data_IF_549038910036
#
_entry.id   IF_549038910036
#
_cell.length_a   1.000
_cell.length_b   1.000
_cell.length_c   1.000
_cell.angle_alpha   90.00
_cell.angle_beta   90.00
_cell.angle_gamma   90.00
#
_symmetry.space_group_name_H-M   'P 1'
#
loop_
_entity.id
_entity.type
_entity.pdbx_description
1 polymer ?
#
# COMPACT_ATOMS: atom_id res chain seq x y z
N UNK A 1 27.64 19.67 13.98
CA UNK A 1 27.24 20.22 15.05
C UNK A 1 26.61 22.04 15.19
N UNK A 2 25.43 22.07 14.90
CA UNK A 2 25.65 23.38 15.73
C UNK A 2 26.03 23.60 17.04
N UNK A 3 26.68 24.28 17.55
CA UNK A 3 26.94 25.02 18.38
C UNK A 3 26.04 25.57 18.94
N UNK A 4 25.47 25.80 20.04
CA UNK A 4 24.43 27.07 20.27
C UNK A 4 24.85 27.46 20.91
N UNK A 5 24.66 29.31 20.89
CA UNK A 5 25.59 30.19 21.84
C UNK A 5 25.76 29.85 22.89
N UNK A 6 24.74 28.63 23.48
CA UNK A 6 24.29 28.58 24.98
C UNK A 6 26.28 27.40 25.13
N UNK A 7 26.04 26.52 24.03
CA UNK A 7 27.31 25.74 24.30
C UNK A 7 28.84 26.25 24.36
N UNK A 8 29.00 27.40 23.72
CA UNK A 8 29.93 27.87 23.71
C UNK A 8 29.99 28.86 25.32
N UNK A 9 28.96 29.33 25.60
CA UNK A 9 29.41 30.12 26.95
C UNK A 9 29.35 29.12 28.11
N UNK A 10 29.05 27.75 27.68
CA UNK A 10 29.34 26.67 28.88
C UNK A 10 30.95 26.13 28.71
N UNK A 11 31.34 26.12 27.23
CA UNK A 11 32.59 26.23 27.25
C UNK A 11 33.44 27.00 27.86
N UNK A 12 33.25 28.10 27.41
CA UNK A 12 34.02 29.54 28.09
C UNK A 12 34.13 29.08 29.63
N UNK A 13 32.81 29.13 30.00
CA UNK A 13 32.81 29.13 31.73
C UNK A 13 33.70 27.65 32.38
N UNK A 14 33.92 26.82 31.25
CA UNK A 14 34.98 25.35 31.94
C UNK A 14 36.27 25.76 31.68
N UNK A 15 36.85 26.46 30.73
CA UNK A 15 38.21 26.73 30.07
C UNK A 15 38.72 28.28 31.44
N UNK A 16 37.43 29.12 31.84
CA UNK A 16 38.25 29.73 32.37
C UNK A 16 37.75 29.19 34.30
N UNK A 17 37.07 28.49 34.79
CA UNK A 17 37.05 27.86 36.18
C UNK A 17 37.74 26.60 35.90
N UNK A 18 39.36 26.53 36.37
CA UNK A 18 39.92 25.10 36.98
C UNK A 18 38.97 24.87 38.62
N UNK A 19 39.43 23.81 39.13
CA UNK A 19 38.43 23.39 40.02
C UNK A 19 37.81 23.98 41.07
N UNK A 20 36.53 23.50 41.51
CA UNK A 20 35.91 24.38 42.29
C UNK A 20 36.47 24.92 43.40
N UNK A 21 35.90 26.38 43.93
CA UNK A 21 36.38 27.23 44.81
C UNK A 21 37.56 28.53 44.43
N UNK A 22 37.38 28.09 43.04
CA UNK A 22 38.18 29.55 42.28
C UNK A 22 37.78 30.97 42.99
N UNK A 23 39.07 31.90 43.50
CA UNK A 23 38.51 33.19 44.02
C UNK A 23 38.46 34.10 42.88
N UNK A 24 37.53 35.14 42.84
CA UNK A 24 37.37 36.31 41.47
C UNK A 24 38.67 36.63 41.72
N UNK A 25 39.62 36.54 42.15
CA UNK A 25 41.05 37.36 41.33
C UNK A 25 41.45 36.49 40.68
N UNK A 26 41.63 35.67 40.56
CA UNK A 26 42.11 34.20 39.86
C UNK A 26 40.80 34.37 38.60
N UNK A 27 39.90 34.34 38.42
CA UNK A 27 38.79 34.12 37.16
C UNK A 27 39.32 35.64 36.53
N UNK A 28 39.31 36.83 36.89
CA UNK A 28 40.08 38.19 36.49
C UNK A 28 41.16 37.69 36.00
N UNK A 29 42.08 36.91 36.43
CA UNK A 29 43.48 36.63 35.95
C UNK A 29 43.33 35.41 34.67
N UNK A 30 42.67 34.36 34.59
CA UNK A 30 42.60 33.92 33.57
C UNK A 30 41.57 34.56 32.69
N UNK A 31 41.00 35.38 32.72
CA UNK A 31 40.12 36.10 31.07
C UNK A 31 40.70 37.03 31.17
N UNK A 32 41.52 38.26 31.52
CA UNK A 32 43.24 38.39 31.27
C UNK A 32 43.67 38.13 30.23
N UNK A 33 44.42 36.97 30.67
CA UNK A 33 45.15 35.92 29.66
C UNK A 33 44.60 35.37 28.49
N UNK A 34 42.96 34.92 28.67
CA UNK A 34 42.58 34.90 27.06
C UNK A 34 41.75 35.81 26.32
N UNK A 35 41.44 36.94 26.99
CA UNK A 35 41.04 38.27 26.57
C UNK A 35 42.61 39.05 25.15
N UNK A 36 43.57 38.62 25.95
CA UNK A 36 44.59 39.20 25.13
C UNK A 36 44.56 37.96 23.82
N UNK A 37 44.39 36.96 24.32
CA UNK A 37 44.86 35.88 22.45
C UNK A 37 43.64 35.87 21.61
N UNK A 38 42.16 35.95 22.42
CA UNK A 38 41.00 36.43 21.64
C UNK A 38 40.88 37.74 21.25
N UNK A 39 41.58 38.45 21.08
CA UNK A 39 41.42 40.40 21.15
C UNK A 39 41.69 40.04 19.43
N UNK A 40 40.03 40.92 19.16
CA UNK A 40 40.25 40.94 17.61
C UNK A 40 41.67 41.96 16.51
N UNK A 41 42.19 43.11 17.86
CA UNK A 41 42.83 43.66 17.29
C UNK A 41 44.09 42.96 17.03
N UNK A 42 44.78 41.96 17.75
CA UNK A 42 45.88 41.20 17.61
C UNK A 42 45.48 39.76 16.93
N UNK A 43 44.23 39.29 16.55
CA UNK A 43 44.08 38.78 15.32
C UNK A 43 42.81 38.88 14.79
N UNK A 44 42.93 39.96 13.30
CA UNK A 44 42.67 40.28 12.37
C UNK A 44 42.13 39.53 11.21
N UNK A 45 43.17 38.07 11.06
CA UNK A 45 42.37 37.35 10.58
C UNK A 45 41.46 36.34 11.00
N UNK A 46 41.54 36.05 11.89
CA UNK A 46 40.14 35.26 12.78
C UNK A 46 38.71 36.05 12.90
N UNK A 47 37.84 35.63 11.83
CA UNK A 47 36.69 36.49 12.04
C UNK A 47 35.59 35.90 13.28
N UNK A 48 36.44 34.71 14.14
CA UNK A 48 35.38 34.52 14.97
C UNK A 48 36.40 35.17 16.48
N UNK A 49 37.30 36.09 16.31
CA UNK A 49 37.77 36.31 17.52
C UNK A 49 37.20 37.65 17.80
N UNK A 50 35.96 38.63 17.37
CA UNK A 50 35.21 39.00 18.02
C UNK A 50 34.29 38.64 18.53
N UNK A 51 33.85 36.87 17.73
CA UNK A 51 32.27 36.03 18.62
C UNK A 51 32.68 35.27 19.96
N UNK A 52 34.60 35.29 19.74
CA UNK A 52 34.81 34.57 21.21
C UNK A 52 34.99 35.76 22.22
N UNK A 53 35.44 36.60 21.76
CA UNK A 53 35.73 38.06 23.07
C UNK A 53 34.85 37.91 23.44
N UNK A 54 33.68 38.56 23.00
CA UNK A 54 32.45 38.77 23.38
C UNK A 54 31.58 37.79 24.16
N UNK A 55 31.81 36.03 23.68
CA UNK A 55 31.62 35.60 24.42
C UNK A 55 32.47 35.37 25.90
N UNK A 56 33.88 35.26 26.05
CA UNK A 56 34.19 35.50 26.85
C UNK A 56 33.94 36.53 27.93
N UNK A 57 33.50 38.06 27.31
CA UNK A 57 32.93 38.33 28.34
C UNK A 57 31.54 38.37 29.26
N UNK A 58 30.50 37.70 28.49
CA UNK A 58 29.83 37.10 28.95
C UNK A 58 29.71 36.21 30.26
N UNK A 59 31.06 35.26 29.45
CA UNK A 59 31.30 34.35 30.69
C UNK A 59 31.78 35.03 31.93
N UNK A 60 32.70 35.71 31.71
CA UNK A 60 33.26 36.61 32.96
C UNK A 60 32.19 37.35 34.00
N UNK A 61 31.06 38.08 33.21
CA UNK A 61 29.63 38.89 34.25
C UNK A 61 29.09 37.13 34.60
N UNK A 62 28.58 35.95 34.23
CA UNK A 62 28.12 34.62 35.02
C UNK A 62 28.90 34.61 35.61
N UNK A 63 30.04 34.43 35.88
CA UNK A 63 31.22 34.00 36.63
C UNK A 63 31.63 35.25 38.00
N UNK A 64 31.57 36.28 37.73
CA UNK A 64 31.62 37.19 38.88
C UNK A 64 30.44 37.39 39.93
N UNK A 65 29.46 37.04 39.53
CA UNK A 65 27.77 36.48 39.98
C UNK A 65 28.25 35.65 40.70
N UNK A 66 28.34 35.44 42.23
CA UNK A 66 27.90 34.41 43.02
C UNK A 66 26.71 33.44 42.89
N UNK A 67 25.46 34.20 42.11
CA UNK A 67 24.14 33.47 42.20
C UNK A 67 24.04 32.89 41.00
N UNK A 68 24.94 33.26 40.08
CA UNK A 68 24.34 32.98 38.74
C UNK A 68 25.54 31.53 38.87
N UNK A 69 26.56 31.91 39.31
CA UNK A 69 27.51 31.32 39.42
C UNK A 69 27.41 29.43 39.96
N UNK A 70 26.96 29.83 41.15
CA UNK A 70 26.15 28.46 42.32
C UNK A 70 24.79 27.72 41.26
N UNK A 71 24.46 28.39 40.54
CA UNK A 71 23.16 27.80 39.67
C UNK A 71 23.64 27.30 38.76
N UNK A 72 24.68 27.77 37.80
CA UNK A 72 25.49 27.29 36.68
C UNK A 72 26.23 25.73 37.17
N UNK A 73 26.54 26.07 38.27
CA UNK A 73 27.28 24.63 39.37
C UNK A 73 26.35 23.87 39.34
N UNK A 74 25.49 23.87 39.82
CA UNK A 74 24.33 23.24 40.26
C UNK A 74 23.58 22.51 38.44
N UNK A 75 23.60 23.21 37.52
CA UNK A 75 23.13 22.51 36.55
C UNK A 75 24.15 21.33 35.66
N UNK A 76 25.55 22.17 35.86
CA UNK A 76 26.12 21.30 35.23
C UNK A 76 26.50 19.69 36.30
N UNK A 77 26.28 19.80 37.59
CA UNK A 77 26.32 18.61 38.31
C UNK A 77 25.06 17.50 37.90
N UNK A 78 24.23 18.27 37.78
CA UNK A 78 22.88 17.62 37.29
C UNK A 78 23.15 16.64 35.76
N UNK A 79 24.12 17.26 35.08
CA UNK A 79 23.90 17.00 33.61
C UNK A 79 24.93 16.10 34.32
N UNK A 80 26.44 16.05 34.47
CA UNK A 80 27.47 15.07 34.87
C UNK A 80 26.53 13.52 35.60
N UNK A 81 25.92 13.86 36.59
CA UNK A 81 24.87 12.49 37.03
C UNK A 81 24.12 12.17 36.49
N UNK A 82 23.33 12.61 35.62
CA UNK A 82 22.51 12.57 34.85
C UNK A 82 22.91 11.31 33.98
N UNK A 83 24.42 11.81 33.24
CA UNK A 83 24.60 11.22 31.81
C UNK A 83 25.44 10.22 32.62
N UNK A 84 25.83 10.29 33.89
CA UNK A 84 26.69 8.80 34.68
C UNK A 84 25.07 7.90 34.76
N UNK A 85 24.62 8.57 35.25
CA UNK A 85 22.79 7.03 35.25
C UNK A 85 22.39 6.44 33.77
N UNK A 86 22.27 7.18 32.82
CA UNK A 86 22.23 6.58 31.63
C UNK A 86 23.09 6.20 31.28
N UNK A 87 24.14 6.21 31.30
CA UNK A 87 25.71 5.11 30.84
C UNK A 87 25.24 3.89 31.69
N UNK A 88 25.22 3.64 33.00
CA UNK A 88 24.87 2.85 33.84
C UNK A 88 23.75 2.10 33.01
N UNK A 89 22.80 2.86 33.10
CA UNK A 89 21.20 2.30 32.71
C UNK A 89 21.39 1.39 31.33
N UNK A 90 22.06 1.94 30.58
CA UNK A 90 22.56 1.57 29.25
C UNK A 90 23.09 0.28 29.61
N UNK A 91 24.11 0.14 30.17
CA UNK A 91 25.35 -1.01 30.68
C UNK A 91 24.27 -1.91 31.17
N UNK A 92 23.40 -1.77 31.60
CA UNK A 92 22.77 -2.96 32.77
C UNK A 92 21.59 -3.48 32.06
N UNK A 93 20.57 -2.12 30.82
CA UNK A 93 20.44 -2.95 30.05
C UNK A 93 20.68 -3.86 28.74
N UNK A 94 21.61 -3.69 28.51
CA UNK A 94 23.03 -4.32 27.48
C UNK A 94 23.78 -5.66 28.02
N UNK A 95 23.69 -5.76 29.82
CA UNK A 95 23.65 -6.96 30.07
C UNK A 95 22.38 -7.95 30.54
N UNK A 96 21.54 -7.22 30.52
CA UNK A 96 19.93 -7.94 30.72
C UNK A 96 19.93 -8.32 29.74
N UNK A 97 19.69 -8.15 28.67
CA UNK A 97 19.83 -8.31 26.76
C UNK A 97 20.83 -9.54 26.74
N UNK A 98 21.87 -9.30 27.45
CA UNK A 98 22.85 -10.57 26.55
C UNK A 98 22.29 -11.96 27.71
N UNK A 99 21.90 -11.50 28.64
CA UNK A 99 21.80 -12.78 29.68
C UNK A 99 20.20 -13.22 29.32
N UNK A 100 18.86 -12.33 28.98
CA UNK A 100 18.06 -12.93 27.83
C UNK A 100 17.97 -13.61 26.72
N UNK A 101 19.42 -13.34 26.10
CA UNK A 101 19.62 -13.76 24.90
C UNK A 101 19.94 -15.08 25.05
N UNK A 102 21.15 -15.28 25.71
CA UNK A 102 21.94 -16.54 26.43
C UNK A 102 20.79 -17.52 26.70
N UNK A 103 19.58 -17.01 27.90
CA UNK A 103 18.49 -17.93 28.18
C UNK A 103 18.18 -18.47 27.10
N UNK A 104 17.07 -17.64 26.38
CA UNK A 104 16.55 -17.90 25.01
C UNK A 104 17.83 -19.19 24.33
N UNK A 105 19.03 -18.61 23.83
CA UNK A 105 19.75 -19.76 23.32
C UNK A 105 19.83 -21.08 23.99
N UNK A 106 19.61 -20.93 25.53
CA UNK A 106 20.17 -22.22 26.05
C UNK A 106 18.50 -23.25 26.21
N UNK A 107 17.55 -22.32 26.03
CA UNK A 107 16.17 -23.25 25.67
C UNK A 107 15.59 -23.13 24.73
N UNK A 108 16.71 -23.20 23.44
CA UNK A 108 16.60 -22.97 22.47
C UNK A 108 16.85 -24.46 22.03
N UNK A 109 17.80 -25.31 22.52
CA UNK A 109 18.07 -26.87 22.35
C UNK A 109 17.60 -28.27 22.42
N UNK A 110 16.62 -27.63 21.11
CA UNK A 110 15.25 -29.00 20.81
C UNK A 110 14.40 -28.20 20.27
N UNK A 111 14.15 -26.45 19.66
CA UNK A 111 13.46 -26.00 18.90
C UNK A 111 13.89 -25.43 17.88
N UNK A 112 14.09 -25.80 16.58
CA UNK A 112 14.37 -25.01 15.67
C UNK A 112 13.51 -23.73 15.61
N UNK A 113 14.53 -22.49 16.13
CA UNK A 113 13.65 -21.24 15.26
C UNK A 113 13.25 -20.70 14.26
N UNK A 114 12.35 -21.42 13.73
CA UNK A 114 11.41 -21.26 12.55
C UNK A 114 11.35 -18.87 12.65
N UNK A 115 11.77 -18.39 12.36
CA UNK A 115 12.06 -17.40 12.03
C UNK A 115 10.26 -16.72 11.55
N UNK A 116 10.39 -15.72 12.58
CA UNK A 116 8.70 -14.87 12.26
C UNK A 116 8.03 -14.99 10.97
N UNK A 117 9.19 -14.80 9.97
CA UNK A 117 8.80 -14.68 8.53
C UNK A 117 8.55 -15.73 7.93
N UNK A 118 8.94 -17.27 8.57
CA UNK A 118 8.80 -18.61 7.84
C UNK A 118 7.68 -19.10 8.73
N UNK A 119 7.22 -18.60 9.89
CA UNK A 119 6.12 -18.84 10.52
C UNK A 119 4.65 -18.61 9.70
N UNK A 120 4.91 -16.67 9.74
CA UNK A 120 3.95 -16.05 8.65
C UNK A 120 3.78 -17.00 7.11
N UNK A 121 4.93 -17.11 6.61
CA UNK A 121 4.71 -18.03 5.23
C UNK A 121 4.08 -19.06 5.36
N UNK A 122 4.25 -20.04 6.67
CA UNK A 122 3.59 -21.56 6.88
C UNK A 122 2.05 -20.83 7.04
N UNK A 123 1.81 -19.70 7.85
CA UNK A 123 0.11 -19.22 8.49
C UNK A 123 -0.34 -19.20 6.90
N UNK A 124 0.25 -18.20 5.99
CA UNK A 124 0.14 -17.72 4.88
C UNK A 124 -0.56 -18.77 3.74
N UNK A 125 0.28 -20.24 3.63
CA UNK A 125 0.08 -21.19 2.93
C UNK A 125 -1.18 -21.91 3.36
N UNK A 126 -1.26 -22.06 4.22
CA UNK A 126 -2.15 -22.40 5.33
C UNK A 126 -3.82 -21.95 5.00
N UNK A 127 -3.90 -20.82 5.39
CA UNK A 127 -4.79 -19.76 4.78
C UNK A 127 -5.43 -19.71 2.72
N UNK A 128 -4.40 -19.65 2.76
CA UNK A 128 -4.30 -19.87 0.99
C UNK A 128 -5.22 -21.30 0.68
N UNK A 129 -4.94 -22.36 1.20
CA UNK A 129 -5.39 -23.61 0.85
C UNK A 129 -6.63 -24.12 1.26
N UNK A 130 -6.97 -22.92 2.63
CA UNK A 130 -8.22 -23.22 3.63
C UNK A 130 -9.10 -22.39 2.45
N UNK A 131 -8.66 -21.29 2.06
CA UNK A 131 -9.42 -20.35 0.92
C UNK A 131 -10.01 -21.07 -0.46
N UNK A 132 -8.70 -21.20 -0.99
CA UNK A 132 -8.67 -22.56 -2.04
C UNK A 132 -9.85 -23.44 -2.00
N UNK A 133 -10.25 -24.15 -1.05
CA UNK A 133 -11.05 -25.56 -1.02
C UNK A 133 -12.57 -25.26 -0.64
N UNK A 134 -12.55 -23.58 0.13
CA UNK A 134 -14.13 -23.36 -0.16
C UNK A 134 -14.48 -22.61 -0.92
N UNK A 135 -13.54 -22.25 -1.84
CA UNK A 135 -14.00 -21.56 -3.53
C UNK A 135 -14.34 -23.10 -3.89
N UNK A 136 -13.60 -24.29 -4.09
CA UNK A 136 -13.55 -25.56 -4.50
C UNK A 136 -15.04 -25.64 -4.42
N UNK A 137 -15.28 -26.06 -3.11
CA UNK A 137 -16.85 -26.43 -1.95
C UNK A 137 -17.99 -25.76 -2.99
N UNK A 138 -17.85 -24.40 -3.04
CA UNK A 138 -18.70 -23.62 -3.55
C UNK A 138 -19.29 -23.90 -4.78
N UNK A 139 -18.28 -23.70 -5.49
CA UNK A 139 -18.21 -24.41 -7.27
C UNK A 139 -18.86 -25.45 -7.41
N UNK A 140 -18.52 -26.65 -6.51
CA UNK A 140 -19.20 -27.58 -7.30
C UNK A 140 -20.71 -27.91 -6.42
N UNK A 141 -20.69 -26.86 -5.38
CA UNK A 141 -21.78 -27.28 -4.83
C UNK A 141 -22.98 -26.33 -6.21
N UNK A 142 -22.65 -25.06 -6.42
CA UNK A 142 -23.09 -24.11 -7.65
C UNK A 142 -23.06 -25.20 -9.18
N UNK A 143 -22.37 -26.09 -9.09
CA UNK A 143 -22.63 -27.02 -10.64
C UNK A 143 -23.77 -27.95 -10.09
N UNK A 144 -23.93 -28.59 -9.05
CA UNK A 144 -24.70 -29.65 -8.80
C UNK A 144 -26.08 -28.86 -8.60
N UNK A 145 -26.45 -27.56 -8.26
CA UNK A 145 -27.75 -26.83 -8.48
C UNK A 145 -27.78 -26.85 -9.93
N UNK A 146 -26.61 -26.04 -10.66
CA UNK A 146 -27.18 -25.93 -11.90
C UNK A 146 -27.14 -27.65 -12.99
N UNK A 147 -26.83 -28.79 -12.26
CA UNK A 147 -27.23 -29.75 -12.88
C UNK A 147 -28.84 -30.20 -12.84
N UNK A 148 -29.15 -30.39 -11.40
CA UNK A 148 -30.58 -30.15 -11.42
C UNK A 148 -31.53 -29.26 -11.52
N UNK A 149 -31.52 -28.16 -11.66
CA UNK A 149 -32.03 -27.45 -12.45
C UNK A 149 -32.51 -27.88 -14.26
N UNK A 150 -31.55 -28.62 -14.62
CA UNK A 150 -31.14 -28.96 -15.91
C UNK A 150 -31.74 -30.61 -16.33
N UNK A 151 -31.49 -31.33 -15.18
CA UNK A 151 -32.65 -32.07 -15.13
C UNK A 151 -33.99 -31.78 -14.87
N UNK A 152 -34.32 -31.01 -13.99
CA UNK A 152 -35.57 -30.88 -13.57
C UNK A 152 -36.31 -29.90 -15.11
N UNK A 153 -35.45 -29.19 -16.02
CA UNK A 153 -36.00 -28.35 -17.14
C UNK A 153 -36.17 -29.83 -18.50
N UNK A 154 -34.93 -30.76 -18.45
CA UNK A 154 -35.32 -31.95 -19.34
C UNK A 154 -36.58 -32.86 -18.88
N UNK A 155 -37.00 -32.68 -17.69
CA UNK A 155 -38.30 -33.71 -17.40
C UNK A 155 -40.08 -33.01 -17.68
N UNK A 156 -39.86 -32.32 -18.09
CA UNK A 156 -40.98 -31.29 -18.66
C UNK A 156 -40.81 -31.21 -20.39
N UNK A 157 -39.78 -31.52 -20.87
CA UNK A 157 -40.26 -31.75 -22.39
C UNK A 157 -39.85 -32.76 -22.76
N UNK A 158 -40.79 -33.76 -23.10
CA UNK A 158 -40.64 -35.06 -23.78
C UNK A 158 -41.39 -34.40 -25.61
N UNK A 159 -40.29 -34.17 -26.48
CA UNK A 159 -40.81 -34.71 -27.86
C UNK A 159 -39.46 -33.96 -28.35
N UNK A 160 -39.28 -34.80 -30.04
CA UNK A 160 -38.41 -34.38 -30.76
C UNK A 160 -37.12 -34.19 -31.08
N UNK A 161 -36.69 -35.48 -31.91
CA UNK A 161 -35.78 -35.16 -32.35
C UNK A 161 -34.39 -34.59 -33.24
N UNK A 162 -33.51 -35.17 -33.42
CA UNK A 162 -32.63 -34.86 -34.70
C UNK A 162 -31.21 -33.46 -34.42
N UNK A 163 -30.15 -34.19 -33.78
CA UNK A 163 -28.69 -33.78 -34.57
C UNK A 163 -28.37 -32.44 -34.18
N UNK A 164 -26.91 -32.66 -33.63
CA UNK A 164 -25.85 -31.65 -33.73
C UNK A 164 -25.64 -30.73 -32.50
N UNK A 165 -24.24 -31.23 -32.13
CA UNK A 165 -23.55 -30.26 -30.88
C UNK A 165 -23.87 -28.81 -30.79
N UNK A 166 -24.39 -27.99 -30.07
CA UNK A 166 -24.56 -26.71 -30.10
C UNK A 166 -25.15 -26.48 -29.02
N UNK A 167 -23.74 -26.48 -27.89
CA UNK A 167 -24.09 -25.21 -26.69
C UNK A 167 -23.57 -25.05 -25.38
N UNK A 168 -22.38 -24.87 -26.42
CA UNK A 168 -20.94 -24.31 -25.77
C UNK A 168 -20.46 -22.61 -25.93
N UNK A 169 -21.70 -21.92 -26.88
CA UNK A 169 -21.15 -20.36 -27.50
C UNK A 169 -21.68 -19.44 -26.43
N UNK A 170 -21.66 -19.24 -25.86
CA UNK A 170 -22.22 -18.14 -24.70
C UNK A 170 -21.13 -16.70 -24.66
N UNK A 171 -19.85 -17.15 -24.90
CA UNK A 171 -18.35 -15.94 -24.91
C UNK A 171 -18.12 -15.54 -26.80
N UNK A 172 -19.15 -15.66 -27.57
CA UNK A 172 -18.82 -15.40 -28.82
C UNK A 172 -18.89 -13.98 -29.04
N UNK A 173 -17.87 -13.02 -29.51
CA UNK A 173 -18.21 -12.52 -30.66
C UNK A 173 -17.90 -12.30 -31.67
N UNK A 174 -18.31 -10.97 -33.03
CA UNK A 174 -18.30 -10.68 -34.05
C UNK A 174 -17.48 -9.54 -34.00
N UNK A 175 -16.90 -9.51 -35.39
CA UNK A 175 -15.79 -8.43 -35.36
C UNK A 175 -16.42 -7.86 -37.05
N UNK A 176 -16.37 -7.08 -37.16
CA UNK A 176 -16.50 -6.81 -38.54
C UNK A 176 -15.67 -5.61 -39.36
N UNK A 177 -14.92 -5.64 -40.51
CA UNK A 177 -14.04 -4.66 -40.80
C UNK A 177 -14.69 -4.36 -42.36
N UNK A 178 -14.23 -2.82 -43.10
CA UNK A 178 -14.65 -2.53 -44.21
C UNK A 178 -12.89 -2.31 -44.57
N UNK A 179 -12.46 -3.02 -46.30
CA UNK A 179 -11.81 -2.99 -46.74
C UNK A 179 -11.26 -2.14 -47.67
N UNK A 180 -10.46 -1.35 -48.15
CA UNK A 180 -10.22 -0.19 -49.16
C UNK A 180 -9.62 -0.82 -50.16
N UNK A 181 -9.79 0.37 -51.35
CA UNK A 181 -8.70 -0.12 -52.47
C UNK A 181 -7.56 -0.22 -52.22
N UNK A 182 -6.53 0.27 -51.46
CA UNK A 182 -5.46 0.19 -51.33
C UNK A 182 -5.30 -1.43 -50.39
N UNK A 183 -6.14 -1.65 -49.24
CA UNK A 183 -6.04 -2.97 -48.07
C UNK A 183 -7.15 -3.61 -48.73
N UNK A 184 -7.19 -4.80 -48.94
CA UNK A 184 -7.58 -6.59 -49.60
C UNK A 184 -8.51 -6.41 -48.42
N UNK A 185 -7.88 -6.04 -46.79
CA UNK A 185 -8.68 -7.07 -45.58
C UNK A 185 -8.04 -7.52 -44.91
N UNK A 186 -8.45 -7.79 -43.66
CA UNK A 186 -7.32 -8.53 -42.60
C UNK A 186 -7.61 -10.30 -42.85
N UNK A 187 -5.98 -10.70 -42.93
CA UNK A 187 -5.87 -12.08 -42.94
C UNK A 187 -6.20 -12.85 -42.07
N UNK A 188 -6.03 -14.53 -41.47
CA UNK A 188 -6.75 -15.39 -40.68
C UNK A 188 -5.87 -14.58 -39.41
N UNK A 189 -4.29 -15.19 -39.91
CA UNK A 189 -3.66 -14.19 -38.87
C UNK A 189 -3.43 -13.38 -37.99
N UNK A 190 -3.95 -12.52 -38.97
CA UNK A 190 -4.05 -10.93 -37.98
C UNK A 190 -4.84 -10.92 -37.50
N UNK A 191 -5.56 -11.32 -37.87
CA UNK A 191 -7.17 -11.31 -36.88
C UNK A 191 -6.90 -12.27 -35.53
N UNK A 192 -6.38 -13.29 -35.72
CA UNK A 192 -5.94 -14.39 -34.78
C UNK A 192 -4.83 -13.67 -33.67
N UNK A 193 -3.83 -13.12 -34.05
CA UNK A 193 -3.25 -12.04 -33.11
C UNK A 193 -4.10 -10.89 -32.68
N UNK A 194 -4.71 -10.17 -33.06
CA UNK A 194 -4.91 -9.31 -32.98
C UNK A 194 -6.15 -9.26 -31.61
N UNK A 195 -7.14 -10.94 -31.20
CA UNK A 195 -7.73 -11.52 -30.75
C UNK A 195 -7.20 -12.83 -29.34
N UNK A 196 -6.22 -12.91 -30.30
CA UNK A 196 -5.79 -13.82 -29.22
C UNK A 196 -5.09 -13.01 -27.86
N UNK A 197 -4.74 -11.55 -27.96
CA UNK A 197 -3.96 -11.43 -27.13
C UNK A 197 -5.24 -11.33 -25.86
N UNK A 198 -6.46 -11.02 -26.09
CA UNK A 198 -7.60 -10.68 -25.06
C UNK A 198 -7.70 -12.31 -24.04
N UNK A 199 -7.50 -13.34 -24.87
CA UNK A 199 -8.29 -14.71 -24.06
C UNK A 199 -7.79 -15.46 -25.14
N UNK A 200 -8.22 -16.55 -24.14
CA UNK A 200 -7.75 -18.01 -25.63
C UNK A 200 -9.03 -18.16 -26.21
N UNK A 201 -8.77 -18.33 -27.74
CA UNK A 201 -9.75 -18.86 -28.32
C UNK A 201 -10.04 -20.67 -28.71
N UNK A 202 -11.41 -20.53 -28.80
CA UNK A 202 -11.84 -22.00 -28.92
C UNK A 202 -11.95 -22.31 -30.03
N UNK A 203 -12.48 -21.06 -31.46
CA UNK A 203 -13.04 -21.69 -32.42
C UNK A 203 -12.90 -20.04 -33.24
N UNK A 204 -12.52 -19.85 -34.07
CA UNK A 204 -12.52 -18.87 -34.98
C UNK A 204 -12.90 -19.08 -36.70
N UNK A 205 -13.72 -18.06 -37.07
CA UNK A 205 -14.18 -18.47 -38.31
C UNK A 205 -13.89 -17.08 -39.26
N UNK A 206 -13.19 -16.61 -40.07
CA UNK A 206 -13.87 -15.62 -40.48
C UNK A 206 -14.30 -15.74 -42.33
N UNK A 207 -14.95 -14.47 -42.70
CA UNK A 207 -15.60 -14.60 -43.92
C UNK A 207 -15.80 -13.13 -44.49
N UNK A 208 -15.16 -13.12 -45.72
CA UNK A 208 -15.48 -12.24 -46.48
C UNK A 208 -15.99 -11.85 -47.55
N UNK A 209 -16.86 -11.13 -47.45
CA UNK A 209 -17.72 -10.95 -48.93
C UNK A 209 -17.12 -9.54 -49.77
N UNK A 210 -17.05 -9.19 -50.51
CA UNK A 210 -16.11 -8.18 -51.42
C UNK A 210 -15.55 -7.29 -50.71
N UNK A 211 -15.84 -5.76 -50.16
CA UNK A 211 -15.28 -4.83 -49.45
C UNK A 211 -15.44 -5.00 -47.75
N UNK A 212 -16.68 -5.79 -47.47
CA UNK A 212 -16.50 -5.96 -46.37
C UNK A 212 -16.41 -7.43 -45.66
N UNK A 213 -15.91 -7.61 -44.46
CA UNK A 213 -15.22 -8.91 -43.83
C UNK A 213 -16.11 -8.64 -42.57
N UNK A 214 -16.01 -10.23 -42.14
CA UNK A 214 -16.46 -10.72 -40.66
C UNK A 214 -16.16 -11.47 -40.18
N UNK A 215 -15.50 -11.48 -38.82
CA UNK A 215 -15.09 -12.84 -38.28
C UNK A 215 -16.30 -13.16 -36.96
N UNK A 216 -15.91 -14.03 -36.66
CA UNK A 216 -16.96 -14.99 -35.30
C UNK A 216 -15.92 -15.40 -34.67
N UNK A 217 -15.89 -15.34 -33.11
CA UNK A 217 -14.60 -15.45 -32.12
C UNK A 217 -15.11 -16.04 -30.96
N UNK A 218 -15.06 -17.51 -30.99
CA UNK A 218 -15.37 -18.59 -29.64
C UNK A 218 -14.68 -18.17 -28.50
N UNK A 219 -14.76 -17.39 -27.47
CA UNK A 219 -13.85 -17.40 -26.46
C UNK A 219 -13.33 -18.23 -25.40
N UNK A 220 -12.47 -18.98 -24.70
CA UNK A 220 -12.80 -20.23 -23.42
C UNK A 220 -13.81 -19.35 -22.49
N UNK A 221 -13.14 -18.09 -22.30
CA UNK A 221 -13.63 -16.81 -21.36
C UNK A 221 -14.30 -15.80 -21.35
N UNK A 222 -15.74 -15.36 -20.57
CA UNK A 222 -16.08 -14.44 -20.43
C UNK A 222 -15.43 -13.13 -20.71
N UNK A 223 -14.71 -13.02 -19.92
CA UNK A 223 -13.38 -11.56 -19.82
C UNK A 223 -13.01 -11.33 -20.94
N UNK A 224 -12.32 -12.42 -21.79
CA UNK A 224 -11.55 -12.78 -22.86
C UNK A 224 -12.79 -11.99 -24.22
N UNK A 225 -14.30 -12.32 -24.35
CA UNK A 225 -14.74 -11.58 -24.95
C UNK A 225 -15.29 -10.17 -24.76
N UNK A 226 -15.09 -9.92 -23.21
CA UNK A 226 -15.33 -8.62 -22.91
C UNK A 226 -14.52 -7.26 -22.84
N UNK A 227 -13.25 -7.60 -22.97
CA UNK A 227 -11.71 -7.10 -23.29
C UNK A 227 -11.77 -6.88 -24.46
N UNK A 228 -11.79 -7.63 -25.87
CA UNK A 228 -12.23 -7.83 -26.90
C UNK A 228 -12.85 -6.17 -27.15
N UNK A 229 -14.22 -6.38 -26.88
CA UNK A 229 -15.26 -5.62 -27.40
C UNK A 229 -14.95 -4.22 -26.91
N UNK A 230 -14.28 -4.17 -25.50
CA UNK A 230 -14.11 -2.70 -25.09
C UNK A 230 -12.98 -2.12 -25.50
N UNK A 231 -12.29 -3.03 -25.73
CA UNK A 231 -10.75 -2.14 -26.20
C UNK A 231 -10.67 -1.89 -27.36
N UNK A 232 -10.48 -3.64 -28.15
CA UNK A 232 -10.12 -3.62 -29.76
C UNK A 232 -10.77 -2.29 -30.64
N UNK A 233 -9.97 -1.84 -31.13
CA UNK A 233 -9.80 -1.14 -32.54
C UNK A 233 -9.62 -1.09 -33.93
N UNK A 234 -8.08 -2.56 -33.59
CA UNK A 234 -7.64 -2.68 -35.18
C UNK A 234 -6.44 -2.02 -35.08
N UNK A 235 -5.52 -2.37 -36.19
CA UNK A 235 -4.59 -1.62 -36.74
C UNK A 235 -5.02 -0.12 -37.31
N UNK A 236 -3.70 0.53 -37.08
CA UNK A 236 -3.70 2.50 -37.55
C UNK A 236 -4.23 2.07 -38.80
N UNK A 237 -5.16 2.49 -39.21
CA UNK A 237 -5.54 2.74 -40.90
C UNK A 237 -6.62 1.58 -41.20
N UNK A 238 -6.77 0.06 -40.41
CA UNK A 238 -7.80 -0.96 -40.41
C UNK A 238 -8.60 -1.01 -39.52
N UNK A 239 -9.34 -0.59 -39.59
CA UNK A 239 -10.26 -0.27 -37.97
C UNK A 239 -11.27 -1.45 -37.98
N UNK A 240 -11.44 -2.02 -36.63
CA UNK A 240 -12.36 -3.04 -36.77
C UNK A 240 -13.69 -2.87 -35.77
N UNK A 241 -14.84 -3.08 -35.98
CA UNK A 241 -16.08 -3.35 -35.05
C UNK A 241 -16.30 -4.41 -34.37
N UNK A 242 -16.56 -4.36 -33.22
CA UNK A 242 -16.48 -6.06 -32.23
C UNK A 242 -17.56 -5.33 -31.54
N UNK A 243 -18.23 -6.53 -31.34
CA UNK A 243 -19.73 -6.64 -30.88
C UNK A 243 -20.05 -7.71 -29.63
N UNK A 244 -20.29 -7.91 -28.85
CA UNK A 244 -21.01 -9.42 -28.38
C UNK A 244 -22.13 -10.32 -29.11
N UNK A 245 -22.02 -11.23 -29.40
CA UNK A 245 -23.23 -12.41 -29.90
C UNK A 245 -24.24 -12.81 -29.46
N UNK A 246 -25.11 -11.87 -28.65
CA UNK A 246 -26.58 -12.32 -28.05
C UNK A 246 -26.86 -13.39 -28.36
N UNK A 247 -27.13 -14.45 -27.83
CA UNK A 247 -28.11 -15.28 -28.17
C UNK A 247 -29.57 -14.95 -28.19
N UNK A 248 -30.23 -15.32 -29.37
CA UNK A 248 -31.48 -15.31 -30.12
C UNK A 248 -32.66 -15.23 -28.68
N UNK A 249 -31.85 -15.79 -27.61
CA UNK A 249 -33.14 -16.07 -26.48
C UNK A 249 -33.30 -14.98 -25.54
N UNK A 250 -32.70 -13.76 -25.31
CA UNK A 250 -32.84 -12.71 -24.79
C UNK A 250 -32.52 -11.32 -25.86
N UNK A 251 -34.02 -11.08 -25.86
CA UNK A 251 -34.42 -10.01 -26.42
C UNK A 251 -34.99 -9.59 -25.11
N UNK A 252 -34.38 -8.12 -24.57
CA UNK A 252 -35.03 -7.42 -23.79
C UNK A 252 -36.42 -6.94 -24.14
N UNK A 253 -38.12 -7.27 -23.25
CA UNK A 253 -38.75 -6.69 -23.93
C UNK A 253 -39.46 -5.10 -23.50
N UNK A 254 -39.44 -4.35 -24.36
CA UNK A 254 -39.94 -2.81 -24.57
C UNK A 254 -40.51 -2.16 -23.18
N UNK A 255 -39.95 -1.03 -22.97
CA UNK A 255 -40.73 0.25 -22.03
C UNK A 255 -42.23 0.08 -22.37
N UNK A 256 -43.08 -0.04 -20.98
CA UNK A 256 -44.72 0.31 -21.30
C UNK A 256 -44.63 1.90 -20.25
N UNK A 257 -44.89 2.69 -20.95
CA UNK A 257 -45.64 3.72 -20.20
C UNK A 257 -46.58 3.80 -18.76
N UNK A 258 -46.47 4.46 -18.46
CA UNK A 258 -47.52 5.50 -17.05
C UNK A 258 -48.87 4.43 -17.06
N UNK A 259 -49.04 4.28 -15.45
CA UNK A 259 -49.68 5.29 -14.76
C UNK A 259 -50.10 4.26 -13.86
N UNK A 260 -50.27 5.10 -12.20
CA UNK A 260 -50.99 5.16 -11.25
C UNK A 260 -51.36 3.73 -10.64
N UNK A 261 -50.63 3.48 -9.63
CA UNK A 261 -51.67 4.32 -8.44
C UNK A 261 -51.11 4.00 -6.68
N UNK A 262 -50.96 4.95 -5.89
CA UNK A 262 -50.73 4.52 -4.22
C UNK A 262 -51.26 3.45 -3.98
N UNK A 263 -50.97 2.91 -2.83
CA UNK A 263 -50.89 2.86 -1.53
C UNK A 263 -49.88 2.49 -0.59
N UNK A 264 -49.64 2.96 0.31
CA UNK A 264 -49.08 1.91 1.38
C UNK A 264 -49.75 1.06 2.11
N UNK A 265 -48.43 0.31 2.83
CA UNK A 265 -48.81 -0.57 4.31
C UNK A 265 -47.71 -1.15 4.40
N UNK A 266 -46.69 -0.72 5.39
CA UNK A 266 -45.90 -1.49 5.92
C UNK A 266 -46.45 -3.09 6.44
N UNK A 267 -45.64 -4.11 6.14
CA UNK A 267 -45.73 -5.25 7.50
C UNK A 267 -44.26 -5.81 6.84
N UNK A 268 -43.43 -6.76 8.16
CA UNK A 268 -42.20 -6.67 8.04
C UNK A 268 -42.93 -8.42 7.24
N UNK A 269 -41.60 -9.10 6.85
CA UNK A 269 -41.08 -10.55 6.89
C UNK A 269 -39.53 -10.33 6.46
N UNK A 270 -38.97 -11.27 7.45
CA UNK A 270 -37.34 -11.30 8.08
C UNK A 270 -37.11 -12.40 6.20
N UNK A 271 -35.76 -11.16 6.01
CA UNK A 271 -34.65 -12.39 5.58
C UNK A 271 -33.75 -11.87 6.18
N UNK A 272 -33.12 -13.03 7.11
CA UNK A 272 -31.92 -13.20 8.12
C UNK A 272 -31.06 -12.76 7.30
N UNK A 273 -30.91 -13.25 6.10
CA UNK A 273 -29.29 -13.19 5.20
C UNK A 273 -28.94 -11.90 4.66
N UNK A 274 -28.32 -11.17 5.16
CA UNK A 274 -27.28 -9.58 4.92
C UNK A 274 -27.20 -10.35 2.99
N UNK A 275 -27.90 -9.57 2.60
CA UNK A 275 -27.32 -9.70 1.05
C UNK A 275 -25.92 -9.59 0.76
N UNK A 276 -25.53 -10.22 -0.20
CA UNK A 276 -23.88 -10.21 -0.59
C UNK A 276 -23.55 -9.15 -1.06
N UNK A 277 -24.14 -8.69 -1.93
CA UNK A 277 -23.91 -6.77 -1.86
C UNK A 277 -23.98 -5.90 -0.66
N UNK A 278 -24.76 -6.09 -0.03
CA UNK A 278 -24.57 -5.54 1.40
C UNK A 278 -23.18 -5.65 2.06
N UNK A 279 -22.92 -7.33 2.53
CA UNK A 279 -21.83 -7.62 3.52
C UNK A 279 -20.51 -7.19 2.60
N UNK A 280 -20.56 -6.67 1.19
CA UNK A 280 -19.87 -6.04 -0.04
C UNK A 280 -19.67 -4.75 0.68
N UNK A 281 -20.44 -3.96 0.98
CA UNK A 281 -20.51 -2.68 0.75
C UNK A 281 -19.86 -2.41 2.72
N UNK A 282 -20.18 -3.04 3.48
CA UNK A 282 -19.68 -3.19 4.41
C UNK A 282 -18.39 -3.55 4.57
N UNK A 283 -17.86 -4.40 4.15
CA UNK A 283 -16.26 -4.53 4.30
C UNK A 283 -15.71 -3.52 3.59
N UNK A 284 -15.89 -3.01 2.23
CA UNK A 284 -15.56 -1.98 1.34
C UNK A 284 -15.15 -1.03 2.30
N UNK A 285 -16.68 -0.46 3.30
CA UNK A 285 -16.33 0.81 4.17
C UNK A 285 -15.60 0.55 4.92
N UNK A 286 -15.60 -0.36 6.25
CA UNK A 286 -14.81 -0.75 6.88
C UNK A 286 -13.52 -0.47 6.70
N UNK A 287 -12.93 -1.33 5.13
CA UNK A 287 -11.51 -1.07 4.81
C UNK A 287 -11.26 0.51 4.51
N UNK A 288 -11.91 1.56 4.02
CA UNK A 288 -11.96 2.79 3.58
C UNK A 288 -11.72 3.72 4.36
N UNK A 289 -12.46 3.05 5.89
CA UNK A 289 -12.43 3.78 7.30
C UNK A 289 -10.95 3.43 7.62
N UNK A 290 -10.18 2.31 7.73
CA UNK A 290 -9.06 2.01 8.37
C UNK A 290 -8.03 2.59 7.62
N UNK A 291 -8.19 2.53 6.00
CA UNK A 291 -7.50 3.35 5.50
C UNK A 291 -7.47 5.31 5.56
N UNK A 292 -8.38 5.78 6.20
CA UNK A 292 -8.81 6.87 6.53
C UNK A 292 -7.75 6.92 7.89
N UNK A 293 -8.28 6.44 8.71
CA UNK A 293 -7.02 6.22 9.74
C UNK A 293 -5.88 6.59 9.86
N UNK A 294 -5.43 5.43 9.11
CA UNK A 294 -4.11 5.26 8.66
C UNK A 294 -3.41 7.06 8.05
N UNK A 295 -3.89 7.20 7.12
CA UNK A 295 -3.72 8.17 6.48
C UNK A 295 -3.58 9.64 7.51
N UNK A 296 -5.01 9.64 8.10
CA UNK A 296 -4.95 10.85 9.46
C UNK A 296 -3.72 10.69 10.83
N UNK A 297 -3.42 9.09 10.83
CA UNK A 297 -1.85 9.27 11.51
C UNK A 297 -0.87 9.51 11.20
N UNK A 298 -0.68 9.22 9.79
CA UNK A 298 0.75 9.35 9.18
C UNK A 298 0.99 11.42 8.41
N UNK A 299 -0.49 12.03 9.06
CA UNK A 299 -0.89 13.22 8.35
C UNK A 299 0.00 14.30 9.98
N UNK A 300 -0.32 13.19 11.20
CA UNK A 300 -0.37 14.08 12.28
C UNK A 300 1.52 13.71 12.91
N UNK A 301 2.05 13.07 11.91
CA UNK A 301 3.45 13.33 12.45
C UNK A 301 4.59 13.83 11.29
#
# INVERSE_FOLDING_TARGET
MSHTKRDYVMQGVFELQAPQGVSNGSIKKSYRKKALKCHPDKNPDNENAAEEFDTLKKVLEILLDVGARAAYDRVLKSRKEAAIRNRERTKEEQTLRAKLEERERQAADGRPHISEEERFRRELKRLEEEGERLIIEELERLNREVENEMKQASNSTSDNSKSSTQETSVFRVKVKWVATSDWPGYKEEEIHQLFYKWGDINAMVMKQKGNKGTAMIDYANYQGADMAVQFEKGLIGKPVEVAHVTPETMKKPDKKDDSKNKTESASGNSNPFESVADMNRRRQAERQKLIEEILNRDSST
#
